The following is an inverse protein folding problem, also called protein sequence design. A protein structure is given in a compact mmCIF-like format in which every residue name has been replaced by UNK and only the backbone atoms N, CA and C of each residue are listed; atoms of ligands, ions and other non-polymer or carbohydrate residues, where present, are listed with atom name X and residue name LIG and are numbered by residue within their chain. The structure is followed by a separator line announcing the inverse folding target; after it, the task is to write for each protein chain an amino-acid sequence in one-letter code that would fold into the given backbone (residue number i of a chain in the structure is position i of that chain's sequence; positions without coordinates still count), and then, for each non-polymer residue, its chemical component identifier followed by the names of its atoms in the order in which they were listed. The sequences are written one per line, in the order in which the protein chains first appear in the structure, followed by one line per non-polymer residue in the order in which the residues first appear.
data_IF_904779650340
#
_entry.id   IF_904779650340
#
_cell.length_a   1.000
_cell.length_b   1.000
_cell.length_c   1.000
_cell.angle_alpha   90.00
_cell.angle_beta   90.00
_cell.angle_gamma   90.00
#
_symmetry.space_group_name_H-M   'P 1'
#
loop_
_entity.id
_entity.type
_entity.pdbx_description
1 polymer ?
#
# COMPACT_ATOMS: atom_id res chain seq x y z
N UNK A 1 7.87 0.07 35.14
CA UNK A 1 7.75 -0.11 34.75
C UNK A 1 7.72 0.23 34.17
N UNK A 2 8.05 0.39 34.18
CA UNK A 2 7.56 0.36 33.65
C UNK A 2 8.07 0.80 32.67
N UNK A 3 7.65 1.32 32.95
CA UNK A 3 7.64 1.60 31.90
C UNK A 3 7.42 1.76 31.68
N UNK A 4 7.65 2.11 31.50
CA UNK A 4 7.66 2.78 30.85
C UNK A 4 7.00 2.98 30.96
N UNK A 5 6.91 2.48 30.52
CA UNK A 5 7.01 3.04 29.99
C UNK A 5 6.68 3.08 29.60
N UNK A 6 6.59 3.63 29.74
CA UNK A 6 5.81 3.99 28.94
C UNK A 6 6.30 4.32 28.75
N UNK A 7 6.05 4.09 28.87
CA UNK A 7 6.19 4.97 28.15
C UNK A 7 5.92 5.04 27.93
N UNK A 8 6.07 5.13 27.43
CA UNK A 8 5.49 4.61 27.45
C UNK A 8 4.41 5.52 27.28
N UNK A 9 4.45 6.26 27.55
CA UNK A 9 2.99 5.41 27.80
C UNK A 9 2.31 5.54 26.62
N UNK A 10 2.59 5.87 25.44
CA UNK A 10 1.63 5.70 24.33
C UNK A 10 2.69 4.46 23.51
N UNK A 11 2.02 4.37 22.39
CA UNK A 11 2.59 3.65 20.95
C UNK A 11 2.62 2.12 21.35
N UNK A 12 3.51 1.86 22.68
CA UNK A 12 3.44 0.21 22.68
C UNK A 12 2.19 -0.21 22.59
N UNK A 13 1.12 0.57 23.52
CA UNK A 13 -0.04 -0.77 23.70
C UNK A 13 -1.13 -0.20 22.66
N UNK A 14 -0.84 0.66 21.99
CA UNK A 14 -1.87 1.13 21.01
C UNK A 14 -1.49 0.89 19.53
N UNK A 15 -0.15 0.58 19.34
CA UNK A 15 0.95 -0.11 18.61
C UNK A 15 1.33 -1.36 18.12
N UNK A 16 0.85 -2.09 17.07
CA UNK A 16 1.01 -3.62 16.74
C UNK A 16 1.65 -3.79 15.88
N UNK A 17 2.66 -4.30 15.37
CA UNK A 17 3.20 -4.88 13.99
C UNK A 17 2.89 -6.71 13.62
N UNK A 18 2.17 -7.02 13.05
CA UNK A 18 1.36 -8.00 12.27
C UNK A 18 1.52 -8.30 10.96
N UNK A 19 1.58 -9.77 10.85
CA UNK A 19 1.76 -9.91 9.12
C UNK A 19 0.00 -10.14 8.94
N UNK A 20 -0.33 -9.20 8.04
CA UNK A 20 -1.53 -9.20 6.83
C UNK A 20 -1.59 -9.25 5.82
N UNK A 21 -2.70 -10.39 5.79
CA UNK A 21 -2.84 -10.59 3.67
C UNK A 21 -3.00 -9.02 3.12
N UNK A 22 -2.64 -9.13 2.03
CA UNK A 22 -2.77 -8.01 1.02
C UNK A 22 -4.35 -8.06 0.53
N UNK A 23 -5.10 -8.91 0.61
CA UNK A 23 -6.30 -8.79 0.42
C UNK A 23 -7.18 -8.21 1.08
N UNK A 24 -6.67 -7.92 2.72
CA UNK A 24 -7.23 -7.45 3.67
C UNK A 24 -7.04 -5.62 3.56
N UNK A 25 -6.15 -5.62 2.75
CA UNK A 25 -5.63 -4.19 3.11
C UNK A 25 -6.33 -3.15 1.85
N UNK A 26 -6.27 -1.71 2.25
CA UNK A 26 -7.00 -1.05 1.43
C UNK A 26 -6.88 0.40 1.26
N UNK A 27 -6.25 0.79 -0.21
CA UNK A 27 -5.84 2.12 0.01
C UNK A 27 -7.09 3.18 0.69
N UNK A 28 -5.71 4.26 1.03
CA UNK A 28 -6.80 5.63 1.37
C UNK A 28 -7.50 6.00 0.37
N UNK A 29 -8.78 6.11 0.85
CA UNK A 29 -9.47 6.96 -0.12
C UNK A 29 -9.52 8.09 0.03
N UNK A 30 -9.00 9.05 1.40
CA UNK A 30 -8.82 10.73 1.69
C UNK A 30 -7.31 10.72 1.36
N UNK A 31 -6.63 9.80 0.36
CA UNK A 31 -4.93 9.70 0.45
C UNK A 31 -4.51 11.48 0.17
N UNK A 32 -3.79 12.38 1.14
CA UNK A 32 -3.62 13.92 0.69
C UNK A 32 -2.52 14.28 -0.33
N UNK A 33 -2.15 12.92 -1.26
CA UNK A 33 -1.77 13.24 -2.52
C UNK A 33 -2.61 13.08 -3.90
N UNK A 34 -4.00 12.94 -3.36
CA UNK A 34 -4.83 13.15 -4.54
C UNK A 34 -5.78 14.65 -4.21
N UNK A 35 -6.28 14.65 -5.18
CA UNK A 35 -6.70 16.28 -5.55
C UNK A 35 -7.88 16.30 -4.56
N UNK A 36 -8.92 15.18 -5.04
CA UNK A 36 -10.29 15.18 -4.70
C UNK A 36 -10.37 13.48 -3.62
N UNK A 37 -11.01 13.53 -2.78
CA UNK A 37 -11.28 11.85 -2.29
C UNK A 37 -11.62 10.69 -3.20
N UNK A 38 -11.09 9.63 -2.93
CA UNK A 38 -11.51 8.61 -4.14
C UNK A 38 -12.71 8.29 -3.78
N UNK A 39 -13.85 7.66 -5.03
CA UNK A 39 -15.12 7.27 -4.14
C UNK A 39 -14.94 5.73 -3.78
N UNK A 40 -13.79 4.97 -4.21
CA UNK A 40 -13.75 3.38 -4.14
C UNK A 40 -12.71 3.06 -4.35
N UNK A 41 -12.09 1.72 -4.27
CA UNK A 41 -10.89 1.28 -4.07
C UNK A 41 -10.52 1.33 -5.67
N UNK A 42 -10.57 1.43 -6.85
CA UNK A 42 -10.69 1.32 -8.05
C UNK A 42 -10.37 2.69 -8.40
N UNK A 43 -10.87 3.50 -8.10
CA UNK A 43 -10.37 5.41 -8.47
C UNK A 43 -9.44 5.60 -7.58
N UNK A 44 -9.06 4.69 -6.28
CA UNK A 44 -7.93 5.40 -5.47
C UNK A 44 -6.73 4.61 -6.21
N UNK A 45 -6.56 3.72 -6.96
CA UNK A 45 -5.92 2.95 -7.76
C UNK A 45 -5.49 4.16 -8.82
N UNK A 46 -6.60 4.70 -9.78
CA UNK A 46 -6.20 5.00 -10.83
C UNK A 46 -5.68 6.95 -10.34
N UNK A 47 -6.17 7.29 -9.07
CA UNK A 47 -5.71 8.63 -8.92
C UNK A 47 -4.07 8.51 -8.16
N UNK A 48 -4.12 7.20 -7.56
CA UNK A 48 -2.45 6.83 -7.66
C UNK A 48 -1.35 7.06 -8.45
N UNK A 49 -1.76 6.43 -9.35
CA UNK A 49 -1.27 6.22 -10.53
C UNK A 49 -1.15 7.46 -11.51
N UNK A 50 -2.08 8.24 -11.52
CA UNK A 50 -2.64 9.42 -11.94
C UNK A 50 -1.22 10.64 -11.28
N UNK A 51 -0.84 10.66 -10.25
CA UNK A 51 -0.39 11.63 -9.68
C UNK A 51 1.71 10.84 -8.92
N UNK A 52 1.60 9.58 -8.98
CA UNK A 52 2.90 8.69 -8.45
C UNK A 52 3.06 7.70 -10.04
N UNK A 53 2.55 7.85 -10.82
CA UNK A 53 2.68 6.36 -11.63
C UNK A 53 4.03 5.83 -12.00
N UNK A 54 5.25 7.03 -12.52
CA UNK A 54 6.53 6.59 -12.39
C UNK A 54 6.79 6.55 -10.84
N UNK A 55 6.76 6.77 -10.06
CA UNK A 55 7.51 6.33 -8.88
C UNK A 55 7.06 4.91 -8.47
N UNK A 56 5.54 4.67 -8.88
CA UNK A 56 5.19 3.13 -9.16
C UNK A 56 5.78 2.25 -9.45
N UNK A 57 5.93 2.78 -11.03
CA UNK A 57 6.70 1.40 -11.55
C UNK A 57 8.15 1.54 -10.97
N UNK A 58 8.87 2.34 -10.76
CA UNK A 58 9.75 2.40 -10.08
C UNK A 58 9.81 1.10 -9.22
N UNK A 59 9.29 1.65 -8.36
CA UNK A 59 9.05 0.52 -6.70
C UNK A 59 8.66 -0.57 -7.19
N UNK A 60 7.86 -0.82 -7.79
CA UNK A 60 7.49 -2.18 -8.39
C UNK A 60 8.57 -3.11 -9.07
N UNK A 61 9.45 -2.22 -10.28
CA UNK A 61 10.26 -2.88 -10.41
C UNK A 61 11.89 -2.96 -9.77
N UNK A 62 11.69 -2.66 -8.23
CA UNK A 62 12.60 -2.74 -7.47
C UNK A 62 11.89 -4.38 -6.53
N UNK A 63 10.81 -3.93 -6.08
CA UNK A 63 9.89 -5.15 -5.67
C UNK A 63 9.98 -6.45 -6.60
N UNK A 64 9.77 -6.58 -7.63
CA UNK A 64 10.08 -7.71 -8.72
C UNK A 64 11.20 -8.40 -9.11
N UNK A 65 12.38 -7.46 -8.53
CA UNK A 65 13.73 -7.56 -8.97
C UNK A 65 14.48 -8.25 -7.48
N UNK A 66 13.93 -7.96 -6.40
CA UNK A 66 14.27 -8.53 -5.26
C UNK A 66 12.95 -9.58 -4.57
N UNK A 67 12.27 -9.40 -5.05
CA UNK A 67 10.96 -10.83 -4.22
C UNK A 67 10.20 -10.73 -3.08
N UNK A 68 10.78 -9.27 -2.86
CA UNK A 68 9.92 -8.83 -1.08
C UNK A 68 10.37 -7.41 -0.85
N UNK A 69 9.26 -7.13 0.13
CA UNK A 69 9.97 -5.42 0.74
C UNK A 69 10.93 -5.30 1.78
N UNK A 70 11.41 -4.65 1.73
CA UNK A 70 11.99 -3.93 2.27
C UNK A 70 11.78 -4.02 4.03
N UNK A 71 12.18 -4.79 5.07
CA UNK A 71 11.83 -4.60 6.32
C UNK A 71 11.38 -3.30 7.09
N UNK A 72 12.34 -2.53 6.96
CA UNK A 72 12.60 -1.42 7.34
C UNK A 72 11.46 -0.32 7.01
N UNK A 73 11.17 -0.99 5.95
CA UNK A 73 10.17 0.19 5.17
C UNK A 73 8.41 -0.26 5.34
N UNK A 74 7.76 -0.50 6.52
CA UNK A 74 6.73 -1.04 7.02
C UNK A 74 5.13 -0.12 7.20
N UNK A 75 4.28 -0.36 6.40
CA UNK A 75 3.38 0.33 5.92
C UNK A 75 2.17 0.59 7.15
N UNK A 76 1.59 1.76 7.70
CA UNK A 76 1.17 2.03 9.08
C UNK A 76 -0.73 1.86 8.25
N UNK A 77 -1.27 1.05 9.56
CA UNK A 77 -2.50 0.60 8.73
C UNK A 77 -3.34 1.49 10.01
N UNK A 78 -4.82 1.12 9.89
CA UNK A 78 -5.85 1.22 10.69
C UNK A 78 -6.85 0.14 10.36
N UNK A 79 -7.58 0.30 11.81
CA UNK A 79 -8.88 -0.77 11.32
C UNK A 79 -9.38 -0.35 10.80
N UNK A 80 -10.84 -0.83 9.67
CA UNK A 80 -11.46 -0.30 9.35
C UNK A 80 -12.64 -1.71 9.07
N UNK A 81 -13.60 -2.03 10.16
CA UNK A 81 -13.93 -3.09 10.04
C UNK A 81 -13.08 -4.12 9.99
N UNK A 82 -13.47 -5.24 9.26
CA UNK A 82 -12.83 -6.36 9.17
C UNK A 82 -11.62 -6.29 8.36
N UNK A 83 -11.34 -5.07 7.36
CA UNK A 83 -10.44 -4.97 6.54
C UNK A 83 -9.42 -3.70 7.17
N UNK A 84 -8.28 -3.08 6.75
CA UNK A 84 -7.45 -2.30 7.23
C UNK A 84 -7.42 -1.55 5.90
N UNK A 85 -7.14 0.36 6.37
CA UNK A 85 -6.91 1.11 5.69
C UNK A 85 -5.60 1.86 5.96
N UNK A 86 -4.65 1.50 4.46
CA UNK A 86 -3.65 1.96 4.48
C UNK A 86 -3.26 3.73 4.78
N UNK A 87 -3.12 4.08 6.19
CA UNK A 87 -2.74 5.54 5.94
C UNK A 87 -0.87 5.94 5.65
N UNK A 88 0.04 5.03 5.51
CA UNK A 88 1.11 5.38 4.88
C UNK A 88 1.68 4.10 4.33
N UNK A 89 2.34 4.18 3.01
CA UNK A 89 2.56 2.94 2.44
C UNK A 89 1.62 2.57 0.74
N UNK A 90 1.03 3.84 1.00
CA UNK A 90 -0.32 3.30 -0.10
C UNK A 90 0.37 3.10 -1.26
N UNK A 91 1.63 3.89 -2.30
CA UNK A 91 2.18 3.71 -3.14
C UNK A 91 3.22 2.23 -3.43
N UNK A 92 3.17 1.80 -2.37
CA UNK A 92 3.46 0.09 -1.87
C UNK A 92 1.99 -0.91 -2.31
N UNK A 93 1.28 -0.69 -1.52
CA UNK A 93 0.23 -1.10 -1.42
C UNK A 93 -0.32 -1.40 -2.87
N UNK A 94 -0.01 0.02 -4.12
CA UNK A 94 -0.52 -0.42 -5.36
C UNK A 94 0.30 -0.70 -5.52
N UNK A 95 1.30 -0.87 -5.76
CA UNK A 95 2.21 -2.12 -6.69
C UNK A 95 2.04 -3.30 -6.15
N UNK A 96 1.92 -3.44 -4.93
CA UNK A 96 1.44 -4.90 -4.12
C UNK A 96 0.51 -5.81 -5.09
N UNK A 97 -0.99 -4.42 -5.25
CA UNK A 97 -2.25 -5.27 -5.77
C UNK A 97 -1.79 -5.46 -7.23
N UNK A 98 -1.52 -4.64 -7.58
CA UNK A 98 -0.97 -4.81 -9.18
C UNK A 98 -0.44 -6.05 -9.45
N UNK A 99 0.72 -6.08 -8.75
CA UNK A 99 1.74 -7.47 -8.97
C UNK A 99 0.72 -9.01 -8.37
N UNK A 100 0.14 -8.66 -7.77
CA UNK A 100 -1.22 -10.04 -7.52
C UNK A 100 -2.45 -10.19 -8.28
N UNK A 101 -2.31 -9.11 -8.83
CA UNK A 101 -3.90 -8.90 -9.98
C UNK A 101 -3.51 -7.51 -10.88
N UNK A 102 -2.69 -8.36 -12.23
CA UNK A 102 -2.16 -7.17 -13.07
C UNK A 102 -3.94 -6.80 -13.93
N UNK A 103 -4.62 -7.06 -13.51
CA UNK A 103 -5.90 -7.63 -14.48
C UNK A 103 -6.87 -6.15 -13.85
N UNK A 104 -6.43 -5.36 -12.87
CA UNK A 104 -6.84 -3.97 -12.10
C UNK A 104 -6.18 -3.43 -13.01
N UNK A 105 -5.06 -3.15 -13.50
CA UNK A 105 -5.04 -2.38 -15.27
C UNK A 105 -5.72 -2.17 -16.09
N UNK A 106 -6.92 -3.11 -16.24
CA UNK A 106 -7.72 -3.02 -17.30
C UNK A 106 -8.55 -2.03 -16.93
N UNK A 107 -9.41 -1.75 -15.60
CA UNK A 107 -10.29 -0.75 -15.03
C UNK A 107 -9.63 0.64 -15.12
N UNK A 108 -8.48 0.53 -15.24
CA UNK A 108 -8.13 2.64 -15.40
C UNK A 108 -8.64 2.72 -16.66
N UNK A 109 -8.49 4.41 -16.73
CA UNK A 109 -8.96 5.12 -17.23
C UNK A 109 -7.66 5.05 -18.86
N UNK A 110 -8.81 5.12 -20.11
CA UNK A 110 -7.51 4.99 -21.16
C UNK A 110 -6.53 5.47 -21.61
N UNK A 111 -6.53 6.83 -20.87
CA UNK A 111 -5.32 7.47 -21.19
C UNK A 111 -3.80 6.93 -19.96
N UNK A 112 -4.97 6.71 -18.57
CA UNK A 112 -3.63 5.61 -17.58
C UNK A 112 -3.23 4.26 -18.44
N UNK A 113 -4.26 3.59 -19.00
CA UNK A 113 -4.01 2.33 -19.22
C UNK A 113 -2.88 2.51 -20.57
N UNK A 114 -3.05 3.34 -21.14
CA UNK A 114 -2.09 3.18 -22.38
C UNK A 114 -1.02 3.63 -22.02
N UNK A 115 -0.67 4.79 -21.01
CA UNK A 115 0.85 5.40 -20.08
C UNK A 115 1.01 4.21 -19.35
N UNK A 116 0.27 3.15 -18.97
CA UNK A 116 1.14 2.14 -18.00
C UNK A 116 0.57 1.07 -17.63
N UNK A 117 -0.16 0.39 -18.80
CA UNK A 117 -0.41 -1.06 -18.51
C UNK A 117 0.37 -1.55 -19.04
N UNK A 118 1.19 -1.77 -20.57
CA UNK A 118 1.77 -2.77 -20.90
C UNK A 118 3.26 -2.23 -20.31
N UNK A 119 3.43 -1.32 -19.39
CA UNK A 119 4.82 -1.09 -18.57
C UNK A 119 5.11 -2.12 -17.74
N UNK A 120 4.07 -2.00 -16.46
CA UNK A 120 3.41 -2.29 -15.29
C UNK A 120 3.58 -4.10 -15.91
N UNK A 121 2.87 -4.69 -16.82
CA UNK A 121 2.98 -5.97 -17.15
C UNK A 121 3.77 -6.37 -17.74
N UNK A 122 4.94 -5.94 -18.29
CA UNK A 122 6.44 -6.20 -18.51
C UNK A 122 6.52 -6.40 -17.33
N UNK A 123 7.45 -5.41 -16.21
CA UNK A 123 7.62 -5.45 -15.36
C UNK A 123 7.25 -6.89 -14.42
N UNK A 124 6.32 -6.63 -14.19
CA UNK A 124 5.68 -8.68 -13.34
C UNK A 124 6.07 -9.59 -14.36
N UNK A 125 5.96 -9.62 -15.79
CA UNK A 125 6.29 -10.76 -16.64
C UNK A 125 7.90 -11.00 -16.86
N UNK A 126 8.66 -10.05 -16.21
CA UNK A 126 10.48 -10.32 -16.31
C UNK A 126 10.54 -10.70 -14.74
N UNK A 127 9.52 -10.77 -13.62
CA UNK A 127 9.89 -11.13 -12.56
C UNK A 127 10.09 -12.66 -12.05
N UNK A 128 11.49 -13.23 -11.75
CA UNK A 128 11.09 -14.45 -11.52
C UNK A 128 10.40 -14.97 -9.93
N UNK A 129 10.01 -14.45 -9.41
CA UNK A 129 9.49 -14.10 -8.21
C UNK A 129 7.73 -13.87 -8.09
N UNK A 130 7.36 -14.60 -7.42
CA UNK A 130 5.85 -14.70 -6.71
C UNK A 130 5.36 -13.34 -6.11
N UNK A 131 4.07 -12.55 -6.33
CA UNK A 131 4.03 -11.17 -4.90
C UNK A 131 3.38 -12.19 -4.26
N UNK A 132 4.32 -11.60 -2.46
CA UNK A 132 3.76 -12.31 -1.75
C UNK A 132 2.03 -11.90 -0.88
N UNK A 133 1.51 -13.15 -0.91
CA UNK A 133 0.56 -12.77 0.15
C UNK A 133 0.40 -11.98 1.20
N UNK A 134 1.05 -12.11 1.94
CA UNK A 134 1.00 -11.04 3.46
C UNK A 134 2.18 -10.38 3.81
N UNK A 135 1.64 -9.51 4.36
CA UNK A 135 3.05 -8.53 4.48
C UNK A 135 3.08 -7.71 6.14
N UNK A 136 3.80 -7.69 6.30
CA UNK A 136 4.26 -7.13 7.53
C UNK A 136 3.59 -5.43 7.83
N UNK A 137 3.07 -4.91 8.61
CA UNK A 137 2.30 -3.75 8.98
C UNK A 137 2.38 -3.16 10.20
N UNK A 138 2.28 -2.21 10.41
CA UNK A 138 1.72 -1.57 12.10
C UNK A 138 0.57 -1.05 11.94
N UNK A 139 -0.10 -1.40 12.87
CA UNK A 139 -1.54 -1.55 13.32
C UNK A 139 -1.64 0.16 14.43
N UNK A 140 -2.10 0.94 14.23
CA UNK A 140 -2.48 1.87 14.91
C UNK A 140 -4.21 2.30 14.84
N UNK A 141 -4.65 2.36 16.19
CA UNK A 141 -5.46 2.81 16.76
C UNK A 141 -6.51 3.98 16.33
N UNK A 142 -5.76 4.97 15.61
CA UNK A 142 -6.74 5.99 15.03
C UNK A 142 -5.40 6.84 13.96
N UNK A 143 -6.28 7.72 13.30
CA UNK A 143 -5.33 8.01 12.39
C UNK A 143 -4.67 9.20 12.79
N UNK A 144 -5.28 9.73 13.95
CA UNK A 144 -4.43 10.95 14.58
C UNK A 144 -3.05 10.35 15.58
N UNK A 145 -3.56 8.78 15.89
CA UNK A 145 -1.71 8.26 16.16
C UNK A 145 -1.14 8.39 15.01
N UNK A 146 -1.13 7.85 14.13
CA UNK A 146 -0.29 7.41 12.83
C UNK A 146 0.30 9.31 12.97
N UNK A 147 -0.43 10.14 12.52
CA UNK A 147 0.14 11.78 12.78
C UNK A 147 1.23 11.94 13.45
N UNK A 148 1.30 11.38 14.53
CA UNK A 148 1.92 11.88 15.97
C UNK A 148 3.21 10.57 15.79
#
# INVERSE_FOLDING_TARGET
MPAPINRLPFGSTTTKRRKVPISQLDLDLRNARFRDDAANQTQALEFMLAVAGEKCLGLLKDLCTTGRLNPSDVPIVVNDGSRFRVLEGNRRLTCLKIWRDPSLLDSLTDELKDKYSRRFRAVISASPYSPPKSIDVVIVATVEEADN
#
